data_IF_408301135029
#
_entry.id   IF_408301135029
#
_cell.length_a   1.000
_cell.length_b   1.000
_cell.length_c   1.000
_cell.angle_alpha   90.00
_cell.angle_beta   90.00
_cell.angle_gamma   90.00
#
_symmetry.space_group_name_H-M   'P 1'
#
loop_
_entity.id
_entity.type
_entity.pdbx_description
1 polymer ?
#
# COMPACT_ATOMS: atom_id res chain seq x y z
N UNK A 1 -15.08 -25.04 8.10
CA UNK A 1 -14.91 -23.41 7.92
C UNK A 1 -14.90 -23.19 9.16
N UNK A 2 -13.95 -23.44 10.04
CA UNK A 2 -13.75 -23.36 11.70
C UNK A 2 -12.64 -22.32 11.95
N UNK A 3 -13.62 -21.01 12.60
CA UNK A 3 -12.81 -20.14 13.41
C UNK A 3 -12.37 -18.76 13.05
N UNK A 4 -13.27 -17.95 11.86
CA UNK A 4 -13.05 -16.46 11.96
C UNK A 4 -14.30 -15.95 12.87
N UNK A 5 -13.23 -15.25 13.35
CA UNK A 5 -14.34 -14.39 14.62
C UNK A 5 -15.48 -13.96 13.92
N UNK A 6 -16.43 -13.52 14.33
CA UNK A 6 -17.69 -12.91 13.69
C UNK A 6 -17.38 -11.24 13.30
N UNK A 7 -16.52 -10.89 14.55
CA UNK A 7 -16.01 -9.39 14.71
C UNK A 7 -14.81 -8.93 13.79
N UNK A 8 -13.87 -10.02 13.56
CA UNK A 8 -12.80 -9.68 12.49
C UNK A 8 -13.62 -9.60 11.32
N UNK A 9 -14.62 -10.65 10.70
CA UNK A 9 -15.32 -10.79 9.82
C UNK A 9 -16.26 -9.38 8.84
N UNK A 10 -17.32 -8.97 10.07
CA UNK A 10 -17.22 -7.34 10.75
C UNK A 10 -16.48 -6.37 9.78
N UNK A 11 -15.09 -6.49 10.57
CA UNK A 11 -14.17 -5.51 10.72
C UNK A 11 -13.93 -5.32 8.70
N UNK A 12 -13.12 -6.76 8.55
CA UNK A 12 -12.79 -6.92 7.57
C UNK A 12 -13.94 -6.68 6.23
N UNK A 13 -14.70 -6.79 6.37
CA UNK A 13 -16.40 -6.06 5.72
C UNK A 13 -16.05 -5.09 5.64
N UNK A 14 -16.25 -4.25 6.92
CA UNK A 14 -16.60 -2.84 7.14
C UNK A 14 -15.30 -1.68 6.21
N UNK A 15 -13.73 -2.70 6.68
CA UNK A 15 -12.97 -1.84 6.00
C UNK A 15 -12.76 -1.70 4.50
N UNK A 16 -12.86 -3.31 3.56
CA UNK A 16 -13.63 -3.04 2.29
C UNK A 16 -14.48 -2.57 1.62
N UNK A 17 -15.45 -2.34 2.90
CA UNK A 17 -16.46 -1.58 1.96
C UNK A 17 -15.92 0.08 1.98
N UNK A 18 -15.66 0.49 2.85
CA UNK A 18 -14.79 2.26 3.11
C UNK A 18 -13.57 2.27 1.99
N UNK A 19 -13.37 0.92 1.35
CA UNK A 19 -12.30 1.39 0.51
C UNK A 19 -13.20 1.64 -0.72
N UNK A 20 -14.03 0.50 -0.69
CA UNK A 20 -14.80 0.71 -2.23
C UNK A 20 -15.41 2.16 -2.44
N UNK A 21 -15.91 2.39 -1.58
CA UNK A 21 -16.89 4.00 -1.09
C UNK A 21 -15.95 5.15 -1.77
N UNK A 22 -15.12 5.25 -0.98
CA UNK A 22 -13.77 5.86 -1.37
C UNK A 22 -12.58 6.05 -2.81
N UNK A 23 -13.04 4.88 -3.14
CA UNK A 23 -12.12 5.40 -4.39
C UNK A 23 -13.28 5.55 -5.67
N UNK A 24 -14.65 5.09 -5.56
CA UNK A 24 -15.38 5.30 -6.27
C UNK A 24 -16.18 6.64 -5.88
N UNK A 25 -15.49 7.26 -5.23
CA UNK A 25 -15.64 8.63 -4.82
C UNK A 25 -14.44 9.42 -5.43
N UNK A 26 -13.33 9.04 -5.02
CA UNK A 26 -11.79 9.57 -5.63
C UNK A 26 -12.02 9.66 -7.45
N UNK A 27 -12.68 8.24 -7.56
CA UNK A 27 -12.56 8.49 -9.49
C UNK A 27 -14.00 9.82 -9.94
N UNK A 28 -15.12 9.61 -9.13
CA UNK A 28 -15.77 11.05 -9.40
C UNK A 28 -15.22 12.32 -9.64
N UNK A 29 -14.21 12.42 -8.53
CA UNK A 29 -14.06 13.80 -8.20
C UNK A 29 -12.69 14.23 -9.09
N UNK A 30 -11.87 12.97 -9.64
CA UNK A 30 -11.23 12.72 -10.89
C UNK A 30 -11.46 13.28 -11.89
N UNK A 31 -12.65 12.25 -12.29
CA UNK A 31 -13.90 13.06 -13.65
C UNK A 31 -13.77 14.53 -13.49
N UNK A 32 -14.27 15.10 -12.53
CA UNK A 32 -14.82 16.50 -12.38
C UNK A 32 -13.64 17.38 -12.40
N UNK A 33 -12.20 16.48 -12.65
CA UNK A 33 -11.28 17.08 -12.52
C UNK A 33 -10.92 17.86 -11.52
N UNK A 34 -10.89 17.90 -9.77
CA UNK A 34 -10.82 18.01 -8.85
C UNK A 34 -9.73 17.34 -8.57
N UNK A 35 -9.19 16.49 -9.35
CA UNK A 35 -7.70 15.75 -8.69
C UNK A 35 -7.07 15.66 -9.85
N UNK A 36 -5.31 16.30 -9.57
CA UNK A 36 -4.68 16.48 -10.25
C UNK A 36 -3.78 15.14 -10.30
N UNK A 37 -3.17 15.24 -11.83
CA UNK A 37 -2.14 14.50 -12.11
C UNK A 37 -2.68 13.19 -12.46
N UNK A 38 -1.91 11.87 -12.26
CA UNK A 38 -2.41 10.11 -12.13
C UNK A 38 -3.21 9.91 -10.91
N UNK A 39 -4.13 9.29 -11.40
CA UNK A 39 -4.95 8.72 -10.34
C UNK A 39 -5.08 7.39 -10.33
N UNK A 40 -4.70 6.75 -9.46
CA UNK A 40 -4.70 5.32 -9.61
C UNK A 40 -5.77 4.63 -8.37
N UNK A 41 -6.67 3.89 -8.93
CA UNK A 41 -7.63 3.55 -8.19
C UNK A 41 -7.87 1.85 -7.58
N UNK A 42 -7.85 1.82 -6.31
CA UNK A 42 -7.65 0.24 -5.56
C UNK A 42 -8.88 -0.38 -5.85
N UNK A 43 -9.72 -0.27 -6.82
CA UNK A 43 -11.38 -1.04 -6.52
C UNK A 43 -11.09 -2.60 -7.18
N UNK A 44 -11.73 -2.93 -6.84
CA UNK A 44 -11.34 -4.74 -6.92
C UNK A 44 -10.02 -5.89 -6.22
N UNK A 45 -9.21 -5.00 -5.41
CA UNK A 45 -8.31 -5.40 -4.28
C UNK A 45 -8.62 -5.43 -2.87
N UNK A 46 -9.52 -4.98 -2.62
CA UNK A 46 -9.70 -4.51 -1.10
C UNK A 46 -9.61 -5.93 -0.15
N UNK A 47 -9.72 -7.01 -0.75
CA UNK A 47 -9.31 -7.94 0.24
C UNK A 47 -8.08 -8.13 0.41
N UNK A 48 -7.53 -7.71 -0.69
CA UNK A 48 -5.63 -7.72 -0.20
C UNK A 48 -5.23 -7.25 1.07
N UNK A 49 -5.32 -5.61 1.07
CA UNK A 49 -5.08 -4.45 2.06
C UNK A 49 -5.92 -5.17 3.41
N UNK A 50 -7.43 -5.34 3.09
CA UNK A 50 -7.55 -5.75 4.86
C UNK A 50 -7.11 -7.02 5.09
N UNK A 51 -6.95 -8.36 4.80
CA UNK A 51 -6.78 -9.27 5.49
C UNK A 51 -5.55 -9.29 5.59
N UNK A 52 -4.41 -8.54 4.92
CA UNK A 52 -2.91 -8.26 5.38
C UNK A 52 -3.10 -7.30 6.89
N UNK A 53 -3.92 -6.12 6.76
CA UNK A 53 -4.15 -5.39 7.57
C UNK A 53 -4.53 -5.79 9.18
N UNK A 54 -5.16 -6.88 8.61
CA UNK A 54 -6.10 -7.37 9.87
C UNK A 54 -4.90 -8.32 10.59
N UNK A 55 -3.68 -8.55 10.19
CA UNK A 55 -2.48 -9.79 10.93
C UNK A 55 -1.06 -8.52 11.01
N UNK A 56 -1.26 -7.33 10.61
CA UNK A 56 0.11 -6.28 10.98
C UNK A 56 -0.15 -5.80 12.51
N UNK A 57 0.89 -5.34 12.75
CA UNK A 57 1.27 -4.74 14.40
C UNK A 57 1.79 -3.09 13.71
N UNK A 58 0.92 -2.46 13.32
CA UNK A 58 1.36 -0.89 12.93
C UNK A 58 2.19 -0.29 13.76
N UNK A 59 2.27 -0.86 15.10
CA UNK A 59 3.42 -0.99 15.96
C UNK A 59 5.09 -0.97 15.97
N UNK A 60 5.14 -1.83 14.88
CA UNK A 60 6.50 -2.06 15.05
C UNK A 60 6.77 -2.99 13.08
N UNK A 61 5.61 -3.19 12.53
CA UNK A 61 5.48 -3.73 11.02
C UNK A 61 5.26 -2.42 10.22
N UNK A 62 6.45 -2.54 8.98
CA UNK A 62 6.35 -1.61 7.84
C UNK A 62 5.42 -1.62 6.78
N UNK A 63 5.11 -0.89 6.03
CA UNK A 63 4.35 -0.96 4.88
C UNK A 63 4.94 -0.20 3.90
N UNK A 64 5.13 -0.94 2.48
CA UNK A 64 5.46 -0.15 1.49
C UNK A 64 4.49 -0.50 0.48
N UNK A 65 4.51 0.67 -0.40
CA UNK A 65 3.47 0.45 -2.27
C UNK A 65 3.70 1.15 -2.62
N UNK A 66 3.20 0.45 -4.09
CA UNK A 66 3.42 0.89 -4.85
C UNK A 66 2.59 1.96 -5.06
N UNK A 67 2.21 2.58 -6.48
CA UNK A 67 1.51 4.02 -6.71
C UNK A 67 0.05 3.71 -7.05
N UNK A 68 -0.55 2.04 -6.32
CA UNK A 68 -1.87 1.82 -5.78
C UNK A 68 -1.99 1.77 -4.41
N UNK A 69 -1.79 3.09 -3.79
CA UNK A 69 -1.93 2.85 -2.62
C UNK A 69 -2.74 3.49 -1.67
N UNK A 70 -4.22 4.00 -2.16
CA UNK A 70 -5.29 4.33 -1.35
C UNK A 70 -5.72 3.09 -0.32
N UNK A 71 -6.45 2.09 -0.59
CA UNK A 71 -6.47 0.78 -0.25
C UNK A 71 -5.84 0.63 1.07
N UNK A 72 -4.34 0.34 0.88
CA UNK A 72 -3.85 0.17 1.70
C UNK A 72 -3.41 1.27 3.00
N UNK A 73 -3.80 2.90 2.70
CA UNK A 73 -3.28 3.77 3.12
C UNK A 73 -4.56 3.73 4.29
N UNK A 74 -5.80 3.85 3.56
CA UNK A 74 -7.02 3.25 4.86
C UNK A 74 -6.75 2.21 5.67
N UNK A 75 -6.31 0.78 5.25
CA UNK A 75 -6.31 -0.19 6.01
C UNK A 75 -4.98 0.04 7.13
N UNK A 76 -4.01 0.65 7.06
CA UNK A 76 -3.55 1.27 7.87
C UNK A 76 -3.88 2.44 9.03
N UNK A 77 -5.25 2.80 8.30
CA UNK A 77 -5.67 4.10 9.50
C UNK A 77 -5.73 4.77 8.93
N UNK A 78 -5.39 5.68 8.34
CA UNK A 78 -5.05 6.38 7.76
C UNK A 78 -6.65 7.29 7.35
N UNK A 79 -6.85 8.24 7.83
CA UNK A 79 -8.54 9.21 7.49
C UNK A 79 -8.91 9.25 5.93
N UNK A 80 -9.82 8.77 5.54
CA UNK A 80 -10.02 9.50 4.38
C UNK A 80 -10.03 11.04 3.95
N UNK A 81 -10.44 11.36 5.11
CA UNK A 81 -10.13 12.82 4.80
C UNK A 81 -8.86 13.29 4.47
N UNK A 82 -8.06 12.78 5.39
CA UNK A 82 -6.49 13.71 5.14
C UNK A 82 -6.12 12.91 3.77
N UNK A 83 -6.50 11.83 2.97
CA UNK A 83 -6.17 11.06 1.80
C UNK A 83 -6.73 11.64 1.07
N UNK A 84 -8.03 12.08 1.14
CA UNK A 84 -9.36 12.61 0.04
C UNK A 84 -8.19 14.67 -0.43
N UNK A 85 -7.67 14.92 0.71
CA UNK A 85 -6.92 16.28 0.86
C UNK A 85 -5.84 16.28 0.39
N UNK A 86 -5.04 14.91 0.31
CA UNK A 86 -3.94 14.87 -0.32
C UNK A 86 -4.45 15.18 -1.82
N UNK A 87 -5.29 14.00 -2.39
CA UNK A 87 -5.44 13.82 -3.70
C UNK A 87 -6.02 15.20 -4.14
N UNK A 88 -6.49 16.45 -3.66
CA UNK A 88 -7.23 17.20 -3.66
C UNK A 88 -5.89 18.52 -3.48
N UNK A 89 -4.67 18.19 -3.47
CA UNK A 89 -3.14 18.95 -3.26
C UNK A 89 -3.83 19.65 -2.22
N UNK A 90 -4.19 19.36 -0.97
CA UNK A 90 -4.11 20.46 -0.12
C UNK A 90 -3.00 20.04 1.23
N UNK A 91 -2.97 21.54 1.61
CA UNK A 91 -1.84 21.26 2.58
C UNK A 91 -2.50 20.23 3.66
N UNK A 92 -3.36 20.32 4.03
CA UNK A 92 -4.25 19.38 5.16
C UNK A 92 -4.03 17.89 4.35
N UNK A 93 -3.72 17.12 3.44
CA UNK A 93 -3.47 15.91 3.56
C UNK A 93 -1.79 15.37 3.85
N UNK A 94 -2.06 14.23 3.68
CA UNK A 94 -0.71 13.41 4.57
C UNK A 94 0.54 13.80 3.90
N UNK A 95 0.71 13.68 2.91
CA UNK A 95 1.97 15.16 2.04
C UNK A 95 1.92 16.08 1.58
N UNK A 96 1.30 17.08 2.89
CA UNK A 96 0.85 18.71 2.57
C UNK A 96 0.25 18.82 0.97
N UNK A 97 -0.33 17.92 0.50
CA UNK A 97 -0.73 18.22 -1.10
C UNK A 97 0.50 18.05 -1.97
N UNK A 98 1.32 17.57 -1.58
CA UNK A 98 2.45 17.48 -2.87
C UNK A 98 2.84 16.34 -3.28
N UNK A 99 2.03 14.73 -3.07
CA UNK A 99 2.10 13.61 -2.99
C UNK A 99 1.42 13.29 -4.32
N UNK A 100 -0.21 14.07 -4.19
CA UNK A 100 -1.12 13.55 -4.70
C UNK A 100 -1.87 11.60 -4.35
N UNK A 101 -2.11 10.81 -5.55
CA UNK A 101 -2.51 9.80 -5.58
C UNK A 101 -1.67 8.62 -5.47
N UNK A 102 -0.11 8.55 -5.59
CA UNK A 102 1.04 7.85 -6.08
C UNK A 102 1.88 7.90 -4.40
N UNK A 103 1.16 8.53 -3.36
CA UNK A 103 2.88 9.49 -2.59
C UNK A 103 1.94 9.46 -1.31
N UNK A 104 1.17 8.37 -0.97
CA UNK A 104 0.86 9.01 0.57
C UNK A 104 1.37 8.51 1.72
N UNK A 105 1.91 9.24 2.78
CA UNK A 105 2.47 8.70 3.84
C UNK A 105 2.30 9.02 5.19
N UNK A 106 2.29 7.68 6.29
CA UNK A 106 2.25 8.02 7.02
C UNK A 106 3.23 7.50 8.22
N UNK A 107 4.18 8.40 8.92
CA UNK A 107 5.20 7.67 9.34
C UNK A 107 5.16 7.03 11.09
N UNK A 108 3.45 7.27 12.08
CA UNK A 108 3.45 7.31 12.46
C UNK A 108 2.55 6.07 12.79
N UNK A 109 2.39 5.48 11.55
CA UNK A 109 1.38 4.54 11.19
C UNK A 109 2.80 3.19 10.74
N UNK A 110 3.48 4.11 10.29
CA UNK A 110 4.84 2.82 9.66
C UNK A 110 4.41 2.53 8.08
N UNK A 111 3.57 3.44 7.54
CA UNK A 111 3.09 3.42 6.05
C UNK A 111 4.42 4.47 5.87
N UNK A 112 4.97 3.60 5.20
CA UNK A 112 6.08 4.79 4.04
C UNK A 112 5.37 4.71 2.79
N UNK A 113 4.43 4.23 2.30
CA UNK A 113 3.81 5.05 1.53
C UNK A 113 4.33 4.65 -0.22
N UNK A 114 3.34 5.00 -0.97
CA UNK A 114 3.37 4.96 -2.66
C UNK A 114 4.66 5.04 -3.18
N UNK A 115 5.26 4.20 -4.24
CA UNK A 115 6.33 4.61 -5.19
C UNK A 115 5.56 4.53 -6.39
N UNK A 116 5.96 5.57 -7.29
CA UNK A 116 5.38 6.14 -8.91
C UNK A 116 6.15 5.29 -9.61
N UNK A 117 7.36 5.24 -9.38
CA UNK A 117 8.27 4.15 -10.24
C UNK A 117 8.19 2.78 -9.91
N UNK A 118 7.67 2.19 -10.73
CA UNK A 118 7.43 0.76 -10.82
C UNK A 118 8.40 0.14 -10.39
N UNK A 119 8.27 -0.72 -9.39
CA UNK A 119 9.11 -2.01 -8.42
C UNK A 119 10.11 -1.47 -7.73
N UNK A 120 10.67 0.14 -7.37
CA UNK A 120 11.34 1.10 -7.38
C UNK A 120 10.89 0.60 -5.73
N UNK A 121 9.93 0.34 -4.99
CA UNK A 121 9.50 0.33 -3.42
C UNK A 121 10.53 -0.93 -2.82
N UNK A 122 10.74 -1.93 -3.69
CA UNK A 122 11.07 -3.34 -3.67
C UNK A 122 12.19 -3.73 -2.91
N UNK A 123 13.04 -2.32 -3.45
CA UNK A 123 14.52 -2.76 -2.75
C UNK A 123 14.48 -1.46 -1.34
N UNK A 124 13.93 -0.55 -1.37
CA UNK A 124 13.37 -0.12 -0.58
C UNK A 124 12.99 -0.95 0.89
N UNK A 125 12.01 -1.71 0.57
CA UNK A 125 11.38 -2.34 1.30
C UNK A 125 12.51 -3.71 2.44
N UNK A 126 13.75 -4.08 1.35
CA UNK A 126 14.42 -4.75 1.64
C UNK A 126 15.21 -4.00 2.73
N UNK A 127 15.79 -2.68 2.27
CA UNK A 127 16.54 -1.87 3.35
C UNK A 127 15.72 -1.70 4.76
N UNK A 128 13.87 -1.39 4.46
CA UNK A 128 13.89 -1.46 6.12
C UNK A 128 13.85 -2.50 6.95
N UNK A 129 13.86 -3.76 6.07
CA UNK A 129 13.57 -5.25 6.74
C UNK A 129 15.04 -5.37 7.45
N UNK A 130 15.82 -4.82 6.44
CA UNK A 130 17.10 -5.06 7.11
C UNK A 130 17.64 -3.84 8.32
N UNK A 131 17.01 -3.03 8.28
CA UNK A 131 16.95 -2.19 9.72
C UNK A 131 16.61 -2.80 10.90
N UNK A 132 15.10 -3.15 10.28
CA UNK A 132 14.51 -3.92 11.46
C UNK A 132 15.19 -5.17 12.49
N UNK A 133 15.58 -6.19 11.00
CA UNK A 133 16.24 -7.37 11.50
C UNK A 133 17.74 -6.72 12.35
N UNK A 134 18.58 -5.58 12.24
CA UNK A 134 19.74 -5.39 12.26
C UNK A 134 19.16 -4.38 14.06
N UNK A 135 18.54 -4.07 13.86
CA UNK A 135 17.92 -2.92 15.32
C UNK A 135 16.77 -4.72 16.31
N UNK A 136 16.41 -5.27 16.08
CA UNK A 136 16.24 -6.22 16.62
C UNK A 136 14.89 -6.07 17.00
N UNK A 137 13.60 -5.35 15.93
CA UNK A 137 12.41 -4.68 16.79
C UNK A 137 11.71 -5.71 16.47
N UNK A 138 11.53 -6.91 15.97
CA UNK A 138 10.68 -8.19 16.04
C UNK A 138 9.50 -8.16 15.20
N UNK A 139 9.52 -6.70 14.39
CA UNK A 139 9.03 -6.61 13.32
C UNK A 139 9.09 -7.18 12.11
N UNK A 140 8.01 -7.18 10.89
CA UNK A 140 8.15 -7.07 9.48
C UNK A 140 7.90 -6.16 8.59
N UNK A 141 8.29 -6.22 7.52
CA UNK A 141 8.07 -5.36 6.01
C UNK A 141 7.27 -5.82 5.19
N UNK A 142 6.31 -5.25 4.82
CA UNK A 142 5.38 -5.90 3.41
C UNK A 142 5.83 -4.28 2.82
N UNK A 143 6.10 -5.45 1.69
CA UNK A 143 5.91 -4.41 0.75
C UNK A 143 5.06 -5.48 -0.44
N UNK A 144 3.92 -4.36 -1.23
CA UNK A 144 2.97 -4.71 -2.48
C UNK A 144 3.52 -3.80 -3.81
N UNK A 145 3.27 -4.40 -4.54
CA UNK A 145 3.79 -4.31 -6.22
C UNK A 145 2.96 -5.12 -6.88
N UNK A 146 2.41 -4.76 -8.15
CA UNK A 146 1.69 -5.10 -9.68
C UNK A 146 2.79 -6.58 -10.08
N UNK A 147 2.11 -7.01 -10.92
CA UNK A 147 2.65 -8.11 -11.45
C UNK A 147 3.50 -7.54 -12.25
N UNK A 148 3.54 -5.97 -12.97
CA UNK A 148 3.96 -5.64 -14.33
C UNK A 148 5.30 -5.36 -13.33
N UNK A 149 6.22 -5.41 -12.19
CA UNK A 149 6.63 -5.08 -11.28
C UNK A 149 8.09 -6.13 -11.08
N UNK A 150 7.33 -7.43 -11.70
CA UNK A 150 8.27 -8.38 -11.25
C UNK A 150 9.46 -8.75 -12.35
N UNK A 151 9.35 -8.09 -13.45
CA UNK A 151 10.11 -7.72 -14.79
C UNK A 151 10.85 -6.53 -14.66
N UNK A 152 10.99 -5.88 -13.79
CA UNK A 152 12.56 -5.05 -12.68
C UNK A 152 13.36 -5.58 -12.25
N UNK A 153 14.58 -5.62 -12.76
CA UNK A 153 15.62 -6.29 -12.40
C UNK A 153 15.92 -6.15 -10.88
N UNK A 154 15.71 -4.75 -10.19
CA UNK A 154 15.57 -4.57 -8.60
C UNK A 154 14.54 -5.36 -8.13
N UNK A 155 13.26 -6.36 -8.60
CA UNK A 155 12.56 -6.76 -8.01
C UNK A 155 13.51 -8.64 -7.53
N UNK A 156 14.48 -8.94 -8.36
CA UNK A 156 15.25 -10.18 -8.53
C UNK A 156 16.29 -10.06 -7.77
N UNK A 157 16.81 -8.92 -7.59
CA UNK A 157 17.91 -7.99 -6.97
C UNK A 157 17.74 -8.13 -4.78
N UNK A 158 16.53 -7.44 -5.18
CA UNK A 158 16.07 -7.03 -3.54
C UNK A 158 15.44 -8.38 -3.17
N UNK A 159 14.89 -9.45 -3.92
CA UNK A 159 14.39 -10.77 -2.75
C UNK A 159 15.64 -11.26 -2.65
N UNK A 160 16.26 -11.24 -3.81
CA UNK A 160 17.92 -12.38 -3.59
C UNK A 160 18.59 -12.08 -2.53
N UNK A 161 18.84 -10.71 -2.00
CA UNK A 161 19.48 -9.93 -0.79
C UNK A 161 18.80 -10.37 0.28
N UNK A 162 16.83 -10.09 0.12
CA UNK A 162 16.44 -10.55 1.48
C UNK A 162 16.48 -12.12 1.48
N UNK A 163 16.23 -13.05 1.17
CA UNK A 163 16.80 -14.39 1.25
C UNK A 163 17.83 -14.82 1.68
N UNK A 164 19.13 -14.03 1.12
CA UNK A 164 20.63 -14.46 1.49
C UNK A 164 20.82 -14.02 3.34
N UNK A 165 20.48 -12.82 3.25
CA UNK A 165 20.72 -12.43 4.44
C UNK A 165 19.12 -12.70 5.56
N UNK A 166 17.86 -13.44 5.30
CA UNK A 166 17.07 -13.96 5.96
C UNK A 166 16.40 -12.93 6.71
N UNK A 167 16.06 -11.57 5.73
CA UNK A 167 14.73 -10.20 6.23
C UNK A 167 13.49 -10.86 6.54
N UNK A 168 12.79 -10.06 7.48
CA UNK A 168 11.69 -10.11 7.78
C UNK A 168 10.57 -9.23 7.30
N UNK A 169 11.07 -9.26 5.49
CA UNK A 169 10.56 -8.98 4.11
C UNK A 169 9.57 -10.43 3.41
N UNK A 170 8.34 -9.52 3.86
CA UNK A 170 6.89 -10.02 2.80
C UNK A 170 6.64 -9.52 1.51
N UNK A 171 6.85 -9.91 0.62
CA UNK A 171 6.19 -9.28 -0.65
C UNK A 171 5.12 -10.20 -1.19
N UNK A 172 4.46 -8.94 -1.68
CA UNK A 172 2.76 -9.21 -2.40
C UNK A 172 3.06 -8.77 -3.64
N UNK A 173 2.80 -9.83 -4.41
CA UNK A 173 2.21 -9.52 -5.83
C UNK A 173 0.46 -9.02 -6.21
N UNK A 174 0.51 -7.92 -6.10
CA UNK A 174 -0.98 -7.63 -6.70
C UNK A 174 -1.55 -7.89 -8.03
N UNK A 175 -1.87 -9.13 -8.46
CA UNK A 175 -1.91 -9.79 -9.87
C UNK A 175 -3.17 -9.42 -10.44
N UNK A 176 -3.11 -8.03 -10.78
CA UNK A 176 -4.42 -7.80 -11.69
C UNK A 176 -4.67 -7.65 -12.81
N UNK A 177 -2.96 -8.62 -13.56
CA UNK A 177 -3.31 -9.13 -15.34
C UNK A 177 -2.76 -8.12 -15.85
N UNK A 178 -2.54 -6.58 -15.39
CA UNK A 178 -2.20 -5.46 -16.12
C UNK A 178 -1.47 -5.17 -15.62
N UNK A 179 -0.42 -4.47 -16.73
CA UNK A 179 0.99 -3.36 -16.62
C UNK A 179 -0.02 -2.35 -17.50
N UNK A 180 -0.45 -1.25 -16.67
CA UNK A 180 -0.80 -0.30 -17.44
C UNK A 180 -1.93 -0.02 -18.37
N UNK A 181 -1.57 -0.38 -19.54
CA UNK A 181 -2.21 -0.60 -21.04
C UNK A 181 -1.58 -1.98 -21.36
N UNK A 182 -1.07 -2.88 -20.68
CA UNK A 182 -1.06 -4.07 -21.53
C UNK A 182 -1.20 -5.34 -20.46
N UNK A 183 -1.82 -6.14 -21.10
CA UNK A 183 -2.24 -7.55 -20.48
C UNK A 183 -1.15 -8.68 -20.58
N UNK A 184 -1.18 -9.10 -19.45
CA UNK A 184 -0.01 -10.50 -19.95
C UNK A 184 -0.78 -11.84 -20.62
#
# INVERSE_FOLDING_TARGET
MSGLDATLLWKLRSDMVLMRVFEEKAGQMYGLRKIGGFCHLYNGQEAVAAGFASALDYSKDYVLTGYRDHGHALAAGMTPRAIMAELYGKVTGCSRGKGGSMHLFDAQRHFLGGNGIVGAQIPVAAGVAFAQKYQKTGGATVVYFGDGAIHQGAFHEALNLAKIWKLPLVSVCENNQWGMGTSW
#
